data_IF_349402715072
#
_entry.id   IF_349402715072
#
_cell.length_a   1.000
_cell.length_b   1.000
_cell.length_c   1.000
_cell.angle_alpha   90.00
_cell.angle_beta   90.00
_cell.angle_gamma   90.00
#
_symmetry.space_group_name_H-M   'P 1'
#
loop_
_entity.id
_entity.type
_entity.pdbx_description
1 polymer ?
#
# COMPACT_ATOMS: atom_id res chain seq x y z
N UNK A 1 -11.73 -0.76 24.63
CA UNK A 1 -10.76 0.08 25.13
C UNK A 1 -10.00 0.99 23.83
N UNK A 2 -10.03 1.86 24.27
CA UNK A 2 -9.24 3.31 23.51
C UNK A 2 -7.75 2.49 23.79
N UNK A 3 -7.06 2.13 22.33
CA UNK A 3 -5.64 0.72 22.19
C UNK A 3 -4.61 2.74 22.66
N UNK A 4 -4.17 2.81 23.53
CA UNK A 4 -3.79 4.48 23.77
C UNK A 4 -2.63 3.83 23.47
N UNK A 5 -2.12 5.05 22.10
CA UNK A 5 -0.33 5.14 21.42
C UNK A 5 0.42 4.64 22.36
N UNK A 6 1.29 4.26 22.52
CA UNK A 6 2.07 3.91 23.66
C UNK A 6 3.94 3.90 22.85
N UNK A 7 4.67 4.45 23.64
CA UNK A 7 6.10 4.20 23.28
C UNK A 7 6.56 3.10 23.20
N UNK A 8 6.20 2.25 23.89
CA UNK A 8 6.70 0.91 23.84
C UNK A 8 5.84 -0.05 22.60
N UNK A 9 4.68 0.45 21.98
CA UNK A 9 4.33 0.25 20.70
C UNK A 9 5.02 0.78 19.50
N UNK A 10 5.64 1.90 19.42
CA UNK A 10 6.67 2.59 18.82
C UNK A 10 7.73 1.83 18.61
N UNK A 11 8.31 1.39 18.89
CA UNK A 11 9.67 1.03 19.26
C UNK A 11 9.54 -0.72 18.89
N UNK A 12 8.68 -1.62 19.30
CA UNK A 12 8.25 -2.62 18.65
C UNK A 12 7.77 -2.36 17.15
N UNK A 13 7.74 -1.61 16.85
CA UNK A 13 7.29 -1.15 15.50
C UNK A 13 8.62 -0.72 14.71
N UNK A 14 9.45 -0.44 14.97
CA UNK A 14 10.70 0.18 14.91
C UNK A 14 11.86 -1.54 14.42
N UNK A 15 11.40 -2.39 15.54
CA UNK A 15 12.41 -4.14 15.76
C UNK A 15 12.22 -4.06 14.29
N UNK A 16 13.43 -5.01 13.89
CA UNK A 16 13.78 -5.79 13.32
C UNK A 16 12.65 -7.36 13.20
N UNK A 17 11.90 -7.40 12.06
CA UNK A 17 11.19 -8.54 12.21
C UNK A 17 11.46 -9.66 11.06
N UNK A 18 10.80 -10.90 11.30
CA UNK A 18 11.50 -11.92 10.45
C UNK A 18 10.77 -12.16 9.19
N UNK A 19 9.81 -11.46 8.92
CA UNK A 19 9.47 -10.57 7.66
C UNK A 19 10.52 -9.63 6.85
N UNK A 20 11.46 -9.17 7.38
CA UNK A 20 12.21 -8.16 6.80
C UNK A 20 13.27 -8.65 5.97
N UNK A 21 13.36 -9.96 5.30
CA UNK A 21 14.42 -10.80 4.60
C UNK A 21 13.19 -10.61 3.20
N UNK A 22 11.90 -11.42 3.61
CA UNK A 22 10.84 -11.18 2.51
C UNK A 22 10.84 -10.09 1.90
N UNK A 23 10.67 -9.03 2.52
CA UNK A 23 10.30 -7.93 2.14
C UNK A 23 11.72 -6.92 1.43
N UNK A 24 12.78 -7.11 1.83
CA UNK A 24 13.96 -6.77 1.23
C UNK A 24 14.13 -7.66 -0.10
N UNK A 25 13.71 -8.65 -0.55
CA UNK A 25 13.71 -9.55 -1.52
C UNK A 25 12.87 -9.04 -2.79
N UNK A 26 11.81 -8.81 -1.83
CA UNK A 26 10.66 -7.68 -3.03
C UNK A 26 10.97 -6.05 -2.93
N UNK A 27 11.97 -5.97 -2.10
CA UNK A 27 12.47 -3.99 -2.44
C UNK A 27 13.57 -4.28 -3.42
N UNK A 28 14.46 -5.21 -3.53
CA UNK A 28 15.63 -5.46 -4.51
C UNK A 28 14.88 -5.72 -5.76
N UNK A 29 14.07 -6.65 -5.65
CA UNK A 29 13.42 -6.94 -7.30
C UNK A 29 12.64 -6.03 -7.61
N UNK A 30 11.87 -4.63 -7.31
CA UNK A 30 11.24 -3.63 -7.19
C UNK A 30 12.79 -2.49 -7.70
N UNK A 31 13.57 -2.20 -6.93
CA UNK A 31 15.12 -1.49 -7.00
C UNK A 31 15.95 -1.62 -8.30
N UNK A 32 15.72 -2.91 -8.48
CA UNK A 32 16.96 -3.39 -9.49
C UNK A 32 16.07 -3.64 -10.99
N UNK A 33 15.15 -3.54 -10.82
CA UNK A 33 14.01 -3.70 -11.56
C UNK A 33 13.26 -2.92 -12.23
N UNK A 34 13.35 -1.87 -11.59
CA UNK A 34 12.07 -0.57 -11.47
C UNK A 34 11.18 -0.48 -12.93
N UNK A 35 11.33 -0.43 -13.85
CA UNK A 35 10.44 -0.63 -15.26
C UNK A 35 10.18 -1.41 -15.46
N UNK A 36 8.59 -1.71 -16.99
CA UNK A 36 7.65 -2.63 -16.82
C UNK A 36 8.25 -2.81 -17.97
N UNK A 37 9.41 -2.89 -19.05
CA UNK A 37 9.40 -3.30 -20.64
C UNK A 37 9.85 -4.67 -20.95
N UNK A 38 10.04 -5.20 -19.70
CA UNK A 38 10.46 -7.05 -20.35
C UNK A 38 9.06 -7.49 -19.61
N UNK A 39 8.54 -8.79 -20.22
CA UNK A 39 7.58 -9.37 -19.87
C UNK A 39 8.34 -9.85 -18.27
N UNK A 40 9.33 -10.91 -18.33
CA UNK A 40 10.22 -11.17 -17.00
C UNK A 40 10.26 -10.26 -15.70
N UNK A 41 10.27 -9.32 -16.27
CA UNK A 41 10.43 -8.19 -14.90
C UNK A 41 9.00 -8.14 -14.18
N UNK A 42 7.83 -8.26 -15.03
CA UNK A 42 6.53 -7.51 -14.59
C UNK A 42 5.82 -9.04 -14.19
N UNK A 43 6.14 -10.21 -14.69
CA UNK A 43 5.87 -11.53 -14.30
C UNK A 43 6.30 -11.31 -12.75
N UNK A 44 7.45 -11.62 -12.53
CA UNK A 44 8.61 -11.19 -11.05
C UNK A 44 7.67 -10.54 -9.84
N UNK A 45 7.29 -9.43 -10.12
CA UNK A 45 7.09 -8.05 -9.49
C UNK A 45 5.43 -8.88 -9.30
N UNK A 46 4.55 -8.89 -10.25
CA UNK A 46 3.25 -9.06 -9.31
C UNK A 46 3.19 -10.59 -9.53
N UNK A 47 3.62 -11.10 -9.72
CA UNK A 47 3.09 -13.21 -9.04
C UNK A 47 4.23 -12.82 -7.43
N UNK A 48 5.36 -12.17 -7.34
CA UNK A 48 5.37 -12.50 -5.75
C UNK A 48 5.16 -11.34 -4.67
N UNK A 49 4.65 -10.30 -4.97
CA UNK A 49 4.17 -9.31 -4.19
C UNK A 49 2.63 -10.04 -4.36
N UNK A 50 1.97 -10.10 -5.20
CA UNK A 50 0.71 -11.09 -5.31
C UNK A 50 0.75 -12.02 -4.47
N UNK A 51 1.40 -13.10 -4.66
CA UNK A 51 1.58 -14.10 -3.51
C UNK A 51 1.82 -14.25 -2.04
N UNK A 52 3.29 -13.03 -2.18
CA UNK A 52 3.81 -12.93 -0.74
C UNK A 52 2.83 -11.90 0.15
N UNK A 53 1.73 -11.85 0.18
CA UNK A 53 1.00 -10.70 0.79
C UNK A 53 -0.38 -11.26 0.19
N UNK A 54 -0.59 -12.34 -0.29
CA UNK A 54 -2.36 -12.80 -0.28
C UNK A 54 -3.18 -11.89 -0.96
N UNK A 55 -2.47 -10.76 -2.14
CA UNK A 55 -3.14 -9.60 -2.61
C UNK A 55 -2.78 -10.09 -4.45
N UNK A 56 -3.43 -11.37 -4.91
CA UNK A 56 -3.00 -11.77 -6.24
C UNK A 56 -3.94 -11.49 -7.40
N UNK A 57 -3.47 -11.11 -8.26
CA UNK A 57 -4.26 -10.28 -9.33
C UNK A 57 -5.01 -11.48 -10.32
N UNK A 58 -5.05 -12.42 -10.19
CA UNK A 58 -5.26 -13.66 -10.95
C UNK A 58 -7.40 -14.10 -10.21
N UNK A 59 -7.20 -13.41 -8.85
CA UNK A 59 -8.75 -13.62 -8.43
C UNK A 59 -9.06 -12.77 -9.34
N UNK A 60 -10.54 -12.94 -10.08
CA UNK A 60 -11.12 -12.30 -10.82
C UNK A 60 -12.68 -12.26 -10.51
N UNK A 61 -13.29 -11.27 -11.18
CA UNK A 61 -15.07 -11.84 -11.05
C UNK A 61 -15.37 -13.14 -11.65
N UNK A 62 -14.90 -12.90 -12.85
CA UNK A 62 -15.16 -14.26 -14.06
C UNK A 62 -14.05 -14.85 -14.64
N UNK A 63 -13.63 -15.64 -13.93
CA UNK A 63 -12.33 -16.41 -14.00
C UNK A 63 -12.48 -17.51 -15.47
N UNK A 64 -12.37 -17.34 -16.11
CA UNK A 64 -12.07 -18.21 -17.24
C UNK A 64 -10.68 -18.64 -17.51
N UNK A 65 -10.29 -19.84 -17.76
CA UNK A 65 -9.05 -20.08 -18.78
C UNK A 65 -7.73 -20.39 -17.45
N UNK A 66 -6.67 -20.76 -18.38
CA UNK A 66 -5.62 -20.31 -17.35
C UNK A 66 -4.87 -19.29 -16.78
N UNK A 67 -4.37 -19.50 -15.91
CA UNK A 67 -3.52 -18.22 -15.17
C UNK A 67 -2.88 -17.94 -15.79
N UNK A 68 -1.66 -18.63 -16.41
CA UNK A 68 -0.80 -18.32 -17.07
C UNK A 68 -0.53 -17.59 -18.04
N UNK A 69 -1.97 -18.00 -18.58
CA UNK A 69 -2.53 -16.63 -19.85
C UNK A 69 -2.88 -15.62 -19.79
N UNK A 70 -3.53 -15.34 -18.55
CA UNK A 70 -3.74 -14.13 -18.29
C UNK A 70 -2.75 -13.50 -17.40
N UNK A 71 -1.94 -13.82 -17.08
CA UNK A 71 -0.40 -13.03 -17.07
C UNK A 71 -0.17 -12.56 -17.77
N UNK A 72 1.14 -13.57 -19.08
CA UNK A 72 1.46 -13.67 -20.21
C UNK A 72 0.64 -12.72 -21.08
N UNK A 73 -0.79 -12.93 -21.52
CA UNK A 73 -1.25 -12.15 -22.50
C UNK A 73 -2.34 -10.99 -22.08
N UNK A 74 -2.60 -11.26 -20.70
CA UNK A 74 -3.23 -9.65 -20.19
C UNK A 74 -2.66 -8.58 -19.29
N UNK A 75 -1.50 -9.53 -18.16
CA UNK A 75 -1.45 -8.93 -17.06
C UNK A 75 -0.26 -7.91 -17.69
N UNK A 76 0.73 -8.50 -18.77
CA UNK A 76 1.77 -8.15 -19.13
C UNK A 76 1.36 -6.89 -20.59
N UNK A 77 0.41 -7.29 -20.83
CA UNK A 77 0.05 -6.16 -21.76
C UNK A 77 0.13 -4.99 -21.33
N UNK A 78 -0.83 -5.52 -20.37
CA UNK A 78 -1.61 -3.83 -19.58
C UNK A 78 -0.90 -3.13 -18.87
N UNK A 79 0.74 -2.88 -18.49
CA UNK A 79 1.79 -3.29 -17.97
C UNK A 79 2.66 -2.25 -18.61
N UNK A 80 3.18 -3.19 -19.40
CA UNK A 80 3.75 -2.66 -20.80
C UNK A 80 3.37 -1.28 -21.40
N UNK A 81 1.84 -1.52 -21.91
CA UNK A 81 0.90 -0.29 -22.56
C UNK A 81 0.42 1.01 -21.59
N UNK A 82 1.01 0.56 -20.38
CA UNK A 82 0.87 1.83 -19.25
C UNK A 82 1.45 3.07 -19.18
N UNK A 83 1.11 4.15 -18.14
CA UNK A 83 1.87 5.62 -18.26
C UNK A 83 2.74 5.41 -16.67
N UNK A 84 2.92 3.73 -16.19
CA UNK A 84 3.46 3.59 -14.55
C UNK A 84 4.58 3.89 -14.91
N UNK A 85 5.49 3.67 -15.71
CA UNK A 85 6.93 4.10 -15.60
C UNK A 85 6.82 5.43 -15.60
N UNK A 86 6.35 6.41 -16.13
CA UNK A 86 6.38 7.99 -15.78
C UNK A 86 6.03 8.29 -15.27
N UNK A 87 4.77 7.70 -14.43
CA UNK A 87 4.50 8.66 -13.11
C UNK A 87 5.41 7.98 -11.76
N UNK A 88 6.03 6.62 -11.76
CA UNK A 88 6.76 6.29 -11.00
C UNK A 88 8.03 7.11 -11.06
N UNK A 89 8.75 7.36 -12.09
CA UNK A 89 9.57 8.16 -12.50
C UNK A 89 9.85 9.31 -11.59
N UNK A 90 8.82 9.81 -11.96
CA UNK A 90 8.04 11.65 -11.43
C UNK A 90 8.04 11.65 -10.20
N UNK A 91 7.78 10.71 -9.20
CA UNK A 91 7.74 10.52 -7.89
C UNK A 91 9.10 10.03 -7.47
N UNK A 92 9.51 9.36 -7.68
CA UNK A 92 11.05 8.67 -7.22
C UNK A 92 11.55 9.45 -6.24
N UNK A 93 12.11 10.65 -6.60
CA UNK A 93 12.44 11.68 -5.57
C UNK A 93 12.18 12.42 -4.82
N UNK A 94 10.69 12.59 -4.88
CA UNK A 94 10.16 12.73 -4.04
C UNK A 94 9.95 12.72 -3.07
N UNK A 95 9.46 13.46 -1.79
CA UNK A 95 9.43 13.27 -0.10
C UNK A 95 7.70 13.13 -0.01
N UNK A 96 7.27 12.28 1.42
CA UNK A 96 6.08 12.14 1.64
C UNK A 96 5.77 13.57 2.15
N UNK A 97 4.99 14.42 1.74
CA UNK A 97 4.07 15.80 2.23
C UNK A 97 2.67 15.88 1.98
N UNK A 98 2.60 16.99 2.82
CA UNK A 98 1.11 17.05 1.91
C UNK A 98 0.86 17.57 0.60
N UNK A 99 2.01 18.27 -0.01
CA UNK A 99 1.69 18.47 -1.51
C UNK A 99 1.80 16.72 -2.09
N UNK A 100 2.63 16.26 -2.00
CA UNK A 100 2.99 15.07 -2.68
C UNK A 100 1.11 13.74 -2.44
N UNK A 101 0.74 13.93 -1.56
CA UNK A 101 -0.33 13.47 -1.10
C UNK A 101 -1.51 12.89 -2.27
N UNK A 102 -1.99 14.09 -2.78
CA UNK A 102 -2.72 14.08 -4.29
C UNK A 102 -1.74 13.39 -5.20
N UNK A 103 -0.62 13.07 -5.77
CA UNK A 103 0.18 12.35 -6.69
C UNK A 103 0.06 10.66 -6.16
N UNK A 104 0.12 10.43 -4.87
CA UNK A 104 0.34 9.61 -4.27
C UNK A 104 -1.33 8.56 -4.38
N UNK A 105 -2.25 9.15 -4.15
CA UNK A 105 -3.73 8.73 -4.27
C UNK A 105 -3.67 8.31 -5.88
N UNK A 106 -3.53 9.55 -6.71
CA UNK A 106 -3.89 9.33 -7.95
C UNK A 106 -3.19 8.01 -8.65
N UNK A 107 -1.72 8.15 -8.53
CA UNK A 107 -0.82 7.13 -8.67
C UNK A 107 -1.50 5.55 -8.63
N UNK A 108 -2.21 5.04 -7.67
CA UNK A 108 -2.42 4.40 -6.56
C UNK A 108 -4.25 4.06 -7.72
N UNK A 109 -5.20 5.44 -7.46
CA UNK A 109 -6.17 5.09 -8.47
C UNK A 109 -5.90 4.58 -10.16
N UNK A 110 -5.07 5.38 -10.59
CA UNK A 110 -4.67 5.01 -11.62
C UNK A 110 -4.21 3.49 -11.74
N UNK A 111 -3.13 2.86 -11.08
CA UNK A 111 -3.24 1.63 -10.96
C UNK A 111 -4.14 0.58 -10.68
N UNK A 112 -5.20 0.85 -9.81
CA UNK A 112 -6.24 0.55 -9.85
C UNK A 112 -7.55 0.11 -10.69
N UNK A 113 -7.19 1.54 -11.27
CA UNK A 113 -8.05 1.41 -13.15
C UNK A 113 -7.65 0.83 -13.80
N UNK A 114 -6.83 0.84 -14.07
CA UNK A 114 -5.88 -0.38 -15.12
C UNK A 114 -6.04 -1.54 -14.55
N UNK A 115 -5.98 -1.89 -13.18
CA UNK A 115 -6.37 -3.66 -12.75
C UNK A 115 -7.60 -3.43 -13.03
N UNK A 116 -8.47 -2.59 -13.07
CA UNK A 116 -9.62 -3.08 -12.89
C UNK A 116 -10.65 -3.31 -14.32
N UNK A 117 -10.20 -3.17 -15.18
CA UNK A 117 -9.91 -3.20 -16.79
C UNK A 117 -9.78 -4.95 -16.81
N UNK A 118 -8.67 -5.16 -16.05
CA UNK A 118 -8.49 -6.72 -16.49
C UNK A 118 -8.97 -7.51 -15.54
N UNK A 119 -9.75 -7.17 -14.33
CA UNK A 119 -10.18 -8.32 -13.64
C UNK A 119 -11.82 -8.28 -13.21
N UNK A 120 -12.22 -7.09 -13.67
CA UNK A 120 -13.52 -6.32 -12.95
C UNK A 120 -13.23 -6.37 -11.53
N UNK A 121 -12.30 -6.05 -10.84
CA UNK A 121 -12.48 -6.03 -9.49
C UNK A 121 -11.53 -5.05 -9.12
N UNK A 122 -11.95 -4.10 -7.72
CA UNK A 122 -11.09 -2.89 -7.36
C UNK A 122 -10.00 -3.59 -6.79
N UNK A 123 -8.43 -3.89 -7.65
CA UNK A 123 -7.55 -4.36 -6.50
C UNK A 123 -6.64 -3.36 -5.94
N UNK A 124 -7.76 -2.84 -4.85
CA UNK A 124 -6.84 -1.67 -4.05
C UNK A 124 -5.68 -1.95 -2.86
N UNK A 125 -5.81 -3.65 -2.65
CA UNK A 125 -4.90 -4.05 -2.22
C UNK A 125 -3.55 -3.98 -2.24
N UNK A 126 -3.93 -4.99 -3.84
CA UNK A 126 -2.43 -5.29 -4.24
C UNK A 126 -2.05 -4.05 -4.89
N UNK A 127 -2.51 -2.76 -5.48
CA UNK A 127 -1.88 -1.74 -6.07
C UNK A 127 -1.24 -0.69 -4.99
N UNK A 128 -1.71 -0.93 -3.67
CA UNK A 128 -1.31 -0.24 -2.61
C UNK A 128 0.24 -0.79 -2.13
N UNK A 129 0.05 -2.11 -2.49
CA UNK A 129 1.41 -2.85 -2.34
C UNK A 129 2.33 -3.05 -3.27
N UNK A 130 2.31 -2.94 -4.19
CA UNK A 130 2.89 -2.91 -5.39
C UNK A 130 3.79 -1.52 -5.21
N UNK A 131 2.88 -0.41 -4.83
CA UNK A 131 3.27 1.40 -5.26
C UNK A 131 4.39 1.11 -4.41
N UNK A 132 3.94 0.61 -2.95
CA UNK A 132 5.09 0.29 -2.09
C UNK A 132 6.64 -0.25 -2.13
N UNK A 133 6.24 -1.18 -2.82
CA UNK A 133 7.80 -2.06 -3.13
C UNK A 133 8.07 -1.26 -4.37
N UNK A 134 8.14 -0.71 -4.97
CA UNK A 134 8.62 0.28 -5.85
C UNK A 134 8.86 1.67 -5.27
N UNK A 135 8.47 2.25 -4.36
CA UNK A 135 8.25 3.55 -3.88
C UNK A 135 8.28 3.40 -2.49
N UNK A 136 8.85 3.08 -1.55
CA UNK A 136 8.19 2.76 -0.35
C UNK A 136 8.36 3.92 1.03
N UNK A 137 9.08 5.08 0.77
CA UNK A 137 8.69 6.19 1.63
C UNK A 137 7.66 6.76 0.84
N UNK A 138 6.72 6.65 -0.40
CA UNK A 138 5.54 7.67 -0.87
C UNK A 138 4.19 6.47 0.00
N UNK A 139 4.35 5.42 -0.46
CA UNK A 139 2.89 4.48 -0.89
C UNK A 139 2.65 3.67 0.84
N UNK A 140 1.49 4.56 1.13
CA UNK A 140 0.99 3.48 2.46
C UNK A 140 0.00 2.45 1.95
N UNK A 141 0.51 1.13 2.53
CA UNK A 141 0.00 -0.53 2.33
C UNK A 141 -1.14 -0.34 2.67
N UNK A 142 -1.83 -0.88 2.19
CA UNK A 142 -3.67 -0.95 2.36
C UNK A 142 -3.87 -2.17 2.21
N UNK A 143 -4.80 -2.53 3.06
CA UNK A 143 -5.29 -4.02 3.23
C UNK A 143 -6.60 -3.80 4.42
N UNK A 144 -7.18 -5.06 4.53
CA UNK A 144 -8.40 -4.99 5.50
C UNK A 144 -7.99 -4.89 6.77
N UNK A 145 -7.02 -5.61 6.96
CA UNK A 145 -6.21 -5.58 8.52
C UNK A 145 -5.69 -4.12 8.91
N UNK A 146 -4.88 -3.40 7.76
CA UNK A 146 -4.06 -2.46 8.61
C UNK A 146 -5.70 -1.16 8.05
N UNK A 147 -6.76 -1.24 7.63
CA UNK A 147 -7.83 -0.27 7.93
C UNK A 147 -8.45 -0.30 9.11
N UNK A 148 -8.79 -2.07 9.26
CA UNK A 148 -9.49 -2.09 10.87
C UNK A 148 -8.64 -1.35 12.06
N UNK A 149 -7.36 -1.99 11.92
CA UNK A 149 -6.52 -1.15 12.90
C UNK A 149 -6.49 0.21 12.79
N UNK A 150 -6.08 1.00 12.10
CA UNK A 150 -6.12 2.35 11.52
C UNK A 150 -7.47 3.00 12.70
N UNK A 151 -8.82 2.37 12.71
CA UNK A 151 -10.09 2.89 13.12
C UNK A 151 -9.74 3.25 14.61
N UNK A 152 -8.67 2.66 15.25
CA UNK A 152 -8.70 2.04 16.62
C UNK A 152 -7.34 4.12 17.12
N UNK A 153 -7.08 4.16 16.01
CA UNK A 153 -6.06 5.29 16.15
C UNK A 153 -6.57 6.78 15.92
N UNK A 154 -7.65 6.51 14.21
CA UNK A 154 -7.81 7.42 13.64
C UNK A 154 -9.38 7.46 13.43
N UNK A 155 -10.36 7.50 14.36
CA UNK A 155 -11.62 7.28 13.96
C UNK A 155 -12.22 7.87 12.68
N UNK A 156 -12.06 8.94 13.44
CA UNK A 156 -12.36 10.13 12.26
C UNK A 156 -11.33 11.63 11.79
N UNK A 157 -11.30 11.65 10.20
CA UNK A 157 -10.34 12.31 10.02
C UNK A 157 -10.81 14.25 10.37
N UNK A 158 -9.60 14.29 11.07
CA UNK A 158 -9.82 16.30 11.28
C UNK A 158 -10.41 17.12 10.32
N UNK A 159 -11.35 17.72 10.38
CA UNK A 159 -12.02 18.48 9.44
C UNK A 159 -11.39 18.99 8.29
N UNK A 160 -9.93 19.58 8.21
CA UNK A 160 -8.97 19.97 6.84
C UNK A 160 -8.77 18.94 6.00
N UNK A 161 -8.13 17.55 6.56
CA UNK A 161 -7.90 16.90 6.22
C UNK A 161 -9.18 16.02 5.25
N UNK A 162 -10.57 15.90 5.83
CA UNK A 162 -11.43 15.39 5.28
C UNK A 162 -11.76 16.25 4.11
N UNK A 163 -11.58 17.62 4.27
CA UNK A 163 -12.31 18.42 3.27
C UNK A 163 -10.71 18.26 2.02
N UNK A 164 -9.72 17.88 2.15
CA UNK A 164 -8.79 17.50 0.89
C UNK A 164 -9.27 16.01 0.41
N UNK A 165 -9.40 14.98 1.37
CA UNK A 165 -9.80 13.62 1.12
C UNK A 165 -10.95 13.73 0.16
N UNK A 166 -11.93 14.53 0.30
CA UNK A 166 -12.99 14.47 -0.36
C UNK A 166 -12.83 15.80 -2.12
N UNK A 167 -11.94 16.55 -1.89
CA UNK A 167 -11.63 17.02 -3.02
C UNK A 167 -10.96 16.67 -4.14
N UNK A 168 -10.26 15.06 -3.65
CA UNK A 168 -9.78 13.89 -4.42
C UNK A 168 -10.91 13.29 -5.10
N UNK A 169 -10.79 13.73 -6.64
CA UNK A 169 -11.90 13.23 -7.38
C UNK A 169 -12.07 11.45 -7.68
N UNK A 170 -11.27 10.69 -6.72
CA UNK A 170 -10.50 9.58 -7.21
C UNK A 170 -11.18 8.51 -6.26
N UNK A 171 -10.60 7.11 -5.65
CA UNK A 171 -10.96 6.48 -5.01
C UNK A 171 -10.98 6.79 -3.29
N UNK A 172 -12.21 7.25 -2.41
CA UNK A 172 -12.44 7.61 -1.79
C UNK A 172 -12.09 6.66 -0.33
N UNK A 173 -12.06 5.45 -0.77
CA UNK A 173 -11.50 4.54 0.11
C UNK A 173 -10.36 4.63 0.86
N UNK A 174 -9.55 4.33 -0.52
CA UNK A 174 -8.01 4.92 -0.48
C UNK A 174 -7.59 6.32 0.34
N UNK A 175 -8.18 7.19 -0.64
CA UNK A 175 -7.64 8.27 0.08
C UNK A 175 -8.10 8.70 0.98
N UNK A 176 -9.17 8.02 2.05
CA UNK A 176 -9.09 9.00 3.50
C UNK A 176 -8.06 7.86 4.11
N UNK A 177 -8.03 6.73 3.90
CA UNK A 177 -6.90 6.09 4.62
C UNK A 177 -5.57 6.32 4.53
N UNK A 178 -4.92 7.29 3.30
CA UNK A 178 -3.85 7.68 3.02
C UNK A 178 -4.12 8.87 3.61
N UNK A 179 -4.54 9.64 4.35
CA UNK A 179 -4.69 11.04 4.96
C UNK A 179 -4.84 10.52 6.37
N UNK A 180 -5.24 9.11 6.65
CA UNK A 180 -5.13 9.27 8.24
C UNK A 180 -3.86 8.53 8.45
N UNK A 181 -3.41 7.98 7.68
CA UNK A 181 -2.36 7.33 7.54
C UNK A 181 -0.71 8.72 7.90
N UNK A 182 -1.39 9.53 7.27
CA UNK A 182 -0.06 11.00 7.21
C UNK A 182 -0.63 11.68 8.52
N UNK A 183 -1.84 11.90 8.89
CA UNK A 183 -2.10 12.50 10.21
C UNK A 183 -1.73 11.68 11.52
N UNK A 184 -1.66 10.64 11.63
CA UNK A 184 -0.81 9.57 12.40
C UNK A 184 0.16 9.53 12.64
N UNK A 185 1.15 9.64 11.00
CA UNK A 185 2.41 9.42 11.55
C UNK A 185 2.67 11.00 12.04
N UNK A 186 2.14 12.11 11.48
CA UNK A 186 2.36 13.47 12.25
C UNK A 186 2.09 13.76 13.79
N UNK A 187 0.75 13.35 14.45
CA UNK A 187 0.23 13.02 15.78
C UNK A 187 1.44 11.97 16.29
N UNK A 188 2.37 11.29 15.87
CA UNK A 188 3.61 9.96 16.32
C UNK A 188 4.42 11.17 16.48
N UNK A 189 4.93 11.62 15.45
CA UNK A 189 6.51 12.70 15.65
C UNK A 189 5.95 13.96 16.75
N UNK A 190 4.29 14.50 16.65
CA UNK A 190 4.84 15.54 17.55
C UNK A 190 4.86 15.11 19.15
N UNK A 191 4.45 14.02 19.00
CA UNK A 191 3.93 13.29 20.52
C UNK A 191 5.58 12.69 20.85
N UNK A 192 6.65 11.91 20.11
CA UNK A 192 7.71 11.40 20.20
C UNK A 192 8.77 11.72 19.47
N UNK A 193 8.97 12.49 18.57
CA UNK A 193 9.98 12.91 17.93
C UNK A 193 10.31 12.24 17.38
N UNK A 194 9.45 10.68 16.86
CA UNK A 194 10.07 9.71 15.49
C UNK A 194 8.59 10.15 14.23
N UNK A 195 9.49 10.10 13.59
CA UNK A 195 9.02 10.41 12.36
C UNK A 195 8.85 8.95 11.42
N UNK A 196 8.01 7.89 11.48
CA UNK A 196 7.93 6.30 11.51
C UNK A 196 7.71 6.54 9.72
N UNK A 197 8.50 5.79 8.94
CA UNK A 197 8.12 4.87 7.54
C UNK A 197 6.88 4.30 7.08
N UNK A 198 6.22 4.96 5.70
CA UNK A 198 5.42 3.57 5.71
C UNK A 198 5.27 2.50 5.92
N UNK A 199 6.62 1.80 5.73
CA UNK A 199 6.42 0.21 6.99
C UNK A 199 6.49 0.26 7.91
N UNK A 200 7.45 1.16 8.84
CA UNK A 200 6.89 1.43 9.79
C UNK A 200 5.57 1.26 10.81
N UNK A 201 4.85 2.26 9.96
CA UNK A 201 3.33 2.61 10.01
C UNK A 201 2.69 1.21 9.77
N UNK A 202 3.21 0.80 9.07
CA UNK A 202 2.13 -0.41 8.14
C UNK A 202 2.46 -1.33 9.79
N UNK A 203 3.75 -1.84 10.21
CA UNK A 203 4.10 -2.40 11.31
C UNK A 203 2.87 -2.53 12.09
N UNK A 204 2.89 -1.13 12.63
CA UNK A 204 1.78 -0.57 14.48
C UNK A 204 0.45 -1.13 14.07
N UNK A 205 0.07 -0.96 12.60
CA UNK A 205 -1.26 -1.30 11.96
C UNK A 205 -1.46 -3.30 11.93
N UNK A 206 -0.44 -3.58 11.94
CA UNK A 206 -0.57 -5.17 11.40
C UNK A 206 -0.27 -6.04 13.25
N UNK A 207 0.38 -5.22 13.89
CA UNK A 207 0.57 -5.58 15.26
C UNK A 207 -0.72 -5.12 16.27
N UNK A 208 -1.21 -4.36 15.75
CA UNK A 208 -2.80 -3.78 16.31
C UNK A 208 -3.40 -4.61 15.99
N UNK A 209 -3.65 -4.97 14.84
CA UNK A 209 -4.73 -6.06 14.15
C UNK A 209 -4.61 -7.55 14.98
N UNK A 210 -3.32 -7.81 15.13
CA UNK A 210 -3.09 -9.25 15.32
C UNK A 210 -3.24 -9.29 16.80
N UNK A 211 -3.16 -7.95 17.71
CA UNK A 211 -3.36 -8.56 19.06
C UNK A 211 -4.62 -8.09 19.21
N UNK A 212 -5.93 -7.47 18.67
CA UNK A 212 -7.29 -7.76 19.20
C UNK A 212 -7.63 -8.61 18.15
N UNK A 213 -6.66 -9.56 17.43
CA UNK A 213 -7.59 -11.10 17.39
C UNK A 213 -7.34 -12.26 18.58
N UNK A 214 -6.14 -11.90 18.89
CA UNK A 214 -5.84 -12.76 20.06
C UNK A 214 -6.83 -12.41 21.34
N UNK A 215 -6.78 -11.51 21.62
CA UNK A 215 -8.13 -11.21 22.93
C UNK A 215 -9.09 -11.51 22.36
N UNK A 216 -9.86 -11.84 21.13
CA UNK A 216 -11.07 -12.52 20.88
C UNK A 216 -11.22 -14.06 21.02
N UNK A 217 -10.27 -14.28 21.59
CA UNK A 217 -9.90 -16.00 21.05
C UNK A 217 -9.63 -16.56 22.81
N UNK A 218 -9.81 -15.73 23.85
CA UNK A 218 -9.89 -16.26 25.13
C UNK A 218 -11.44 -16.07 25.42
#
# INVERSE_FOLDING_TARGET
MDTTLTIEKIENCLAKKPWDLVNQVLYDLCTNYFKHDTAEKILAKTLLIGRAYAAAIERRKNKSGINDNFYIYTVVPMFKNSRLDTILADLKNKQLSADTLPDIINTHFYLTKRLFEITELDKRSFSSKYLHFHLPDLFFIYDSRAVTAMRQFVKRLPKHFKALADKEAVDKQYSNFVYKCFYLRQKIFEQYQILLTPRQLDNLLIETANNKMTVIKV
#
